data_IF_464408361426
#
_entry.id   IF_464408361426
#
_cell.length_a   1.000
_cell.length_b   1.000
_cell.length_c   1.000
_cell.angle_alpha   90.00
_cell.angle_beta   90.00
_cell.angle_gamma   90.00
#
_symmetry.space_group_name_H-M   'P 1'
#
loop_
_entity.id
_entity.type
_entity.pdbx_description
1 polymer ?
#
# COMPACT_ATOMS: atom_id res chain seq x y z
N UNK A 1 13.58 15.98 38.05
CA UNK A 1 13.08 15.26 36.78
C UNK A 1 14.15 16.20 36.10
N UNK A 2 14.90 15.60 35.34
CA UNK A 2 16.02 16.64 34.29
C UNK A 2 16.01 16.04 33.13
N UNK A 3 15.17 16.92 32.00
CA UNK A 3 15.11 16.65 30.95
C UNK A 3 16.63 17.74 30.36
N UNK A 4 17.69 17.42 29.93
CA UNK A 4 18.52 17.81 29.22
C UNK A 4 18.08 17.64 27.75
N UNK A 5 19.32 19.15 27.33
CA UNK A 5 18.86 18.81 25.60
C UNK A 5 20.03 18.18 25.23
N UNK A 6 20.69 17.34 25.84
CA UNK A 6 21.58 16.12 25.11
C UNK A 6 21.25 14.99 25.17
N UNK A 7 19.95 14.94 25.83
CA UNK A 7 19.21 13.59 25.73
C UNK A 7 18.37 13.84 25.08
N UNK A 8 17.87 14.83 24.79
CA UNK A 8 16.57 14.72 23.23
C UNK A 8 17.32 14.83 22.12
N UNK A 9 18.41 15.46 21.75
CA UNK A 9 19.84 15.44 20.58
C UNK A 9 20.65 13.64 20.45
N UNK A 10 20.61 13.05 21.79
CA UNK A 10 20.93 12.11 21.35
C UNK A 10 19.93 10.79 20.62
N UNK A 11 18.45 11.23 20.96
CA UNK A 11 17.27 10.74 20.75
C UNK A 11 16.82 10.84 18.91
N UNK A 12 17.17 12.39 18.69
CA UNK A 12 16.97 12.93 17.14
C UNK A 12 18.15 12.10 16.39
N UNK A 13 19.46 12.15 17.26
CA UNK A 13 20.76 11.59 16.47
C UNK A 13 19.89 10.35 16.53
N UNK A 14 19.56 8.98 16.70
CA UNK A 14 19.34 8.14 16.99
C UNK A 14 18.31 7.36 15.82
N UNK A 15 17.23 8.38 15.60
CA UNK A 15 15.83 8.08 15.32
C UNK A 15 15.38 9.14 14.41
N UNK A 16 16.04 9.88 13.94
CA UNK A 16 15.92 11.13 12.97
C UNK A 16 14.32 11.86 13.34
N UNK A 17 13.63 11.80 14.60
CA UNK A 17 12.68 12.25 14.68
C UNK A 17 12.38 13.88 15.07
N UNK A 18 11.62 14.80 15.31
CA UNK A 18 11.64 16.11 15.19
C UNK A 18 11.89 16.56 17.35
N UNK A 19 12.53 17.66 17.39
CA UNK A 19 13.12 18.00 18.43
C UNK A 19 11.96 17.71 19.54
N UNK A 20 10.25 18.03 19.45
CA UNK A 20 9.32 18.07 19.75
C UNK A 20 8.66 16.68 20.01
N UNK A 21 8.78 15.72 19.46
CA UNK A 21 8.88 14.03 19.26
C UNK A 21 9.82 13.74 20.59
N UNK A 22 10.67 14.14 20.27
CA UNK A 22 11.77 13.38 21.35
C UNK A 22 11.71 14.24 22.65
N UNK A 23 11.75 15.10 23.01
CA UNK A 23 11.30 16.05 24.21
C UNK A 23 10.22 15.32 24.70
N UNK A 24 9.01 14.97 24.10
CA UNK A 24 7.32 14.61 24.71
C UNK A 24 7.84 13.36 25.46
N UNK A 25 8.87 12.32 24.16
CA UNK A 25 8.77 10.64 24.37
C UNK A 25 10.09 11.05 26.11
N UNK A 26 10.49 11.77 26.17
CA UNK A 26 11.38 11.86 27.56
C UNK A 26 10.62 12.40 28.28
N UNK A 27 9.12 13.31 28.35
CA UNK A 27 8.33 13.86 29.18
C UNK A 27 7.47 12.67 30.12
N UNK A 28 7.07 11.33 28.61
CA UNK A 28 5.80 10.72 29.21
C UNK A 28 7.13 9.54 29.84
N UNK A 29 8.30 9.41 29.57
CA UNK A 29 9.17 8.25 30.29
C UNK A 29 9.85 8.95 30.95
N UNK A 30 9.74 9.90 31.47
CA UNK A 30 10.20 10.58 33.31
C UNK A 30 12.07 10.72 32.71
N UNK A 31 12.28 11.00 31.73
CA UNK A 31 13.44 11.50 31.52
C UNK A 31 14.90 10.09 30.92
N UNK A 32 14.13 9.02 30.95
CA UNK A 32 14.94 7.72 30.07
C UNK A 32 14.92 7.33 28.75
N UNK A 33 16.06 7.72 28.53
CA UNK A 33 16.11 7.37 26.80
C UNK A 33 16.19 6.29 26.39
N UNK A 34 16.09 4.94 27.29
CA UNK A 34 15.72 3.63 26.27
C UNK A 34 14.30 3.42 26.28
N UNK A 35 13.79 3.81 27.18
CA UNK A 35 11.99 4.03 27.10
C UNK A 35 11.48 5.16 26.11
N UNK A 36 12.32 5.86 25.73
CA UNK A 36 11.49 7.08 25.00
C UNK A 36 12.33 6.49 23.36
N UNK A 37 13.72 5.91 23.59
CA UNK A 37 13.63 5.49 22.43
C UNK A 37 12.86 4.12 21.87
N UNK A 38 12.47 3.34 22.86
CA UNK A 38 11.67 2.78 22.66
C UNK A 38 10.12 2.47 22.55
N UNK A 39 9.21 3.34 23.10
CA UNK A 39 8.36 4.19 22.85
C UNK A 39 8.02 4.93 20.90
N UNK A 40 8.85 5.52 20.89
CA UNK A 40 9.07 5.98 19.32
C UNK A 40 9.74 4.49 18.54
N UNK A 41 9.90 3.59 18.80
CA UNK A 41 10.30 2.51 18.03
C UNK A 41 8.83 1.61 17.81
N UNK A 42 7.88 2.37 18.83
CA UNK A 42 6.25 1.89 18.40
C UNK A 42 6.16 2.80 17.02
N UNK A 43 6.62 2.40 16.24
CA UNK A 43 5.11 2.58 14.71
C UNK A 43 4.60 1.98 15.72
N UNK A 44 3.94 2.46 16.31
CA UNK A 44 2.12 2.51 16.39
C UNK A 44 1.93 2.64 14.34
N UNK A 45 1.54 1.36 14.18
CA UNK A 45 0.40 0.97 12.69
C UNK A 45 -0.95 1.31 14.02
N UNK A 46 -1.43 2.67 13.95
CA UNK A 46 -2.42 3.38 14.09
C UNK A 46 -3.85 1.76 13.82
N UNK A 47 -3.63 0.94 14.43
CA UNK A 47 -4.08 -0.44 14.26
C UNK A 47 -5.98 -0.43 14.58
N UNK A 48 -6.21 1.07 15.43
CA UNK A 48 -7.67 0.97 16.49
C UNK A 48 -8.53 1.46 15.86
N UNK A 49 -8.38 2.28 14.89
CA UNK A 49 -8.90 3.12 13.63
C UNK A 49 -9.25 2.11 12.51
N UNK A 50 -8.55 1.95 11.98
CA UNK A 50 -8.46 1.57 10.33
C UNK A 50 -9.14 -0.01 10.39
N UNK A 51 -8.58 -0.88 11.66
CA UNK A 51 -8.82 -2.29 11.89
C UNK A 51 -10.24 -2.19 12.15
N UNK A 52 -11.26 -1.54 12.90
CA UNK A 52 -12.42 -1.58 13.41
C UNK A 52 -13.42 -1.37 12.27
N UNK A 53 -12.91 -0.23 11.48
CA UNK A 53 -13.76 0.40 9.92
C UNK A 53 -13.83 -1.08 9.03
N UNK A 54 -12.33 -1.47 8.92
CA UNK A 54 -12.31 -2.60 8.09
C UNK A 54 -12.95 -3.93 8.11
N UNK A 55 -12.86 -3.97 9.48
CA UNK A 55 -13.65 -5.80 10.34
C UNK A 55 -15.11 -5.51 9.89
N UNK A 56 -15.47 -4.20 10.49
CA UNK A 56 -16.71 -3.72 10.14
C UNK A 56 -17.74 -3.89 8.12
N UNK A 57 -16.88 -3.87 7.32
CA UNK A 57 -16.77 -3.87 6.62
C UNK A 57 -16.39 -5.62 5.99
N UNK A 58 -15.60 -6.27 6.37
CA UNK A 58 -15.54 -7.55 6.33
C UNK A 58 -17.05 -8.34 6.38
N UNK A 59 -17.18 -7.78 7.84
CA UNK A 59 -18.55 -8.45 8.39
C UNK A 59 -19.73 -8.38 7.35
N UNK A 60 -20.31 -7.19 6.57
CA UNK A 60 -21.08 -6.38 5.95
C UNK A 60 -21.03 -7.44 4.52
N UNK A 61 -19.68 -7.39 4.28
CA UNK A 61 -19.03 -8.52 2.90
C UNK A 61 -19.62 -9.81 3.08
N UNK A 62 -19.27 -10.60 4.20
CA UNK A 62 -19.11 -11.67 4.20
C UNK A 62 -21.05 -12.41 3.91
N UNK A 63 -21.94 -11.58 4.49
CA UNK A 63 -23.16 -12.16 4.29
C UNK A 63 -23.55 -11.66 2.95
N UNK A 64 -23.07 -11.12 1.79
CA UNK A 64 -23.00 -11.22 0.48
C UNK A 64 -22.81 -12.19 -0.55
N UNK A 65 -23.49 -13.59 -0.47
CA UNK A 65 -23.46 -14.55 -1.59
C UNK A 65 -23.58 -13.76 -2.59
N UNK A 66 -22.38 -13.77 -3.09
CA UNK A 66 -22.72 -13.87 -4.56
C UNK A 66 -23.29 -14.86 -5.54
N UNK A 67 -24.60 -15.25 -5.80
CA UNK A 67 -24.92 -16.37 -6.30
C UNK A 67 -25.43 -16.18 -7.95
N UNK A 68 -24.20 -16.94 -8.80
CA UNK A 68 -24.31 -16.45 -10.17
C UNK A 68 -25.45 -17.54 -11.06
N UNK A 69 -26.71 -17.50 -11.07
CA UNK A 69 -27.37 -18.12 -11.33
C UNK A 69 -27.40 -18.02 -12.79
N UNK A 70 -27.15 -18.94 -13.75
CA UNK A 70 -27.36 -19.35 -14.97
C UNK A 70 -28.02 -21.25 -14.91
N UNK A 71 -29.76 -20.90 -15.69
CA UNK A 71 -30.14 -21.99 -16.06
C UNK A 71 -30.22 -23.68 -15.15
N UNK A 72 -30.93 -23.06 -14.35
CA UNK A 72 -32.23 -23.71 -13.46
C UNK A 72 -30.78 -24.97 -12.46
N UNK A 73 -29.46 -24.57 -12.13
CA UNK A 73 -28.63 -25.48 -11.49
C UNK A 73 -28.10 -24.63 -10.56
N UNK A 74 -27.78 -24.50 -9.31
CA UNK A 74 -27.30 -23.79 -8.71
C UNK A 74 -25.90 -23.59 -8.22
N UNK A 75 -25.07 -22.65 -9.48
CA UNK A 75 -24.07 -22.56 -9.53
C UNK A 75 -23.20 -21.69 -8.39
N UNK A 76 -22.54 -22.82 -7.47
CA UNK A 76 -21.70 -22.26 -6.49
C UNK A 76 -21.94 -20.57 -5.97
N UNK A 77 -22.30 -20.67 -4.88
CA UNK A 77 -22.36 -19.21 -4.22
C UNK A 77 -21.11 -19.13 -3.63
N UNK A 78 -20.26 -18.31 -4.10
CA UNK A 78 -19.31 -17.86 -3.42
C UNK A 78 -19.22 -16.55 -2.94
N UNK A 79 -19.01 -16.62 -1.39
CA UNK A 79 -19.03 -15.30 -0.83
C UNK A 79 -17.83 -14.07 -1.32
N UNK A 80 -18.51 -12.50 -1.49
CA UNK A 80 -17.43 -11.72 -2.29
C UNK A 80 -16.32 -11.69 -1.92
N UNK A 81 -15.62 -11.69 -0.28
CA UNK A 81 -14.83 -11.84 0.17
C UNK A 81 -13.87 -12.60 -0.46
N UNK A 82 -13.59 -14.14 -0.85
CA UNK A 82 -13.33 -15.06 -1.81
C UNK A 82 -12.98 -14.41 -3.06
N UNK A 83 -14.01 -13.65 -3.74
CA UNK A 83 -13.69 -12.71 -5.33
C UNK A 83 -13.09 -12.10 -5.11
N UNK A 84 -12.80 -11.21 -3.60
CA UNK A 84 -11.79 -9.83 -3.45
C UNK A 84 -10.58 -10.62 -3.65
N UNK A 85 -10.12 -11.71 -2.79
CA UNK A 85 -8.99 -12.26 -2.61
C UNK A 85 -8.08 -12.46 -4.16
N UNK A 86 -9.08 -13.27 -4.52
CA UNK A 86 -8.74 -13.61 -5.70
C UNK A 86 -8.07 -12.49 -6.84
N UNK A 87 -9.03 -11.55 -7.13
CA UNK A 87 -8.51 -10.24 -7.71
C UNK A 87 -7.31 -9.32 -7.16
N UNK A 88 -7.59 -9.69 -6.04
CA UNK A 88 -6.00 -8.67 -5.55
C UNK A 88 -4.53 -9.31 -5.61
N UNK A 89 -4.85 -11.25 -5.92
CA UNK A 89 -3.84 -11.65 -6.09
C UNK A 89 -3.78 -11.87 -7.61
N UNK A 90 -4.35 -11.87 -8.44
CA UNK A 90 -4.20 -11.90 -9.67
C UNK A 90 -3.65 -10.68 -10.51
N UNK A 91 -3.96 -9.60 -9.78
CA UNK A 91 -3.51 -8.31 -10.16
C UNK A 91 -1.95 -8.26 -10.62
N UNK A 92 -0.66 -8.56 -9.33
CA UNK A 92 0.45 -8.54 -9.62
C UNK A 92 1.10 -9.42 -10.87
N UNK A 93 0.05 -10.60 -10.62
CA UNK A 93 0.17 -11.67 -11.90
C UNK A 93 0.34 -11.48 -13.33
N UNK A 94 -0.72 -10.51 -13.50
CA UNK A 94 -1.08 -8.93 -15.08
C UNK A 94 -0.24 -8.59 -15.14
N UNK A 95 0.22 -7.67 -14.48
CA UNK A 95 1.46 -6.87 -14.08
C UNK A 95 2.43 -7.31 -14.61
N UNK A 96 2.83 -8.21 -13.72
CA UNK A 96 4.29 -9.11 -14.21
C UNK A 96 4.74 -9.41 -15.46
N UNK A 97 3.16 -9.85 -16.42
CA UNK A 97 2.87 -10.83 -17.70
C UNK A 97 3.21 -9.44 -18.25
N UNK A 98 3.01 -8.02 -17.85
CA UNK A 98 2.72 -6.91 -18.87
C UNK A 98 4.48 -6.52 -18.67
N UNK A 99 4.81 -6.47 -18.05
CA UNK A 99 6.40 -6.08 -17.56
C UNK A 99 6.88 -6.88 -18.82
N UNK A 100 6.81 -8.61 -18.56
CA UNK A 100 7.38 -9.65 -19.18
C UNK A 100 7.67 -9.26 -20.75
N UNK A 101 6.23 -9.06 -20.82
CA UNK A 101 6.10 -8.94 -22.43
C UNK A 101 6.28 -8.02 -23.08
N UNK A 102 6.94 -6.54 -22.08
CA UNK A 102 7.88 -5.50 -22.73
C UNK A 102 8.77 -5.87 -22.79
N UNK A 103 9.72 -6.81 -21.94
CA UNK A 103 10.90 -7.07 -21.85
C UNK A 103 11.66 -7.70 -22.77
N UNK A 104 10.62 -9.19 -23.67
CA UNK A 104 11.02 -9.75 -24.96
C UNK A 104 10.93 -8.96 -25.88
N UNK A 105 10.04 -7.70 -25.91
CA UNK A 105 9.83 -7.00 -26.96
C UNK A 105 8.56 -7.32 -27.69
N UNK A 106 7.85 -7.87 -27.38
CA UNK A 106 6.70 -8.18 -27.93
C UNK A 106 5.76 -6.07 -27.71
N UNK A 107 5.29 -6.40 -29.26
CA UNK A 107 4.80 -4.87 -29.10
C UNK A 107 2.98 -5.02 -28.53
N UNK A 108 2.69 -4.32 -27.30
CA UNK A 108 1.26 -4.66 -26.61
C UNK A 108 0.76 -3.52 -27.69
N UNK A 109 -0.08 -4.43 -28.72
CA UNK A 109 -0.93 -3.22 -29.55
C UNK A 109 -2.53 -3.76 -28.54
N UNK A 110 -2.66 -2.53 -27.60
CA UNK A 110 -4.36 -2.84 -27.68
C UNK A 110 -4.65 -1.85 -28.34
N UNK A 111 -5.63 -2.95 -28.96
CA UNK A 111 -6.92 -2.64 -30.00
C UNK A 111 -8.06 -2.34 -29.05
N UNK A 112 -7.75 -0.81 -28.93
CA UNK A 112 -9.52 -0.73 -28.17
C UNK A 112 -10.18 -0.61 -29.04
N UNK A 113 -11.08 -1.49 -29.24
CA UNK A 113 -12.33 -1.47 -30.23
C UNK A 113 -13.48 -0.24 -29.83
N UNK A 114 -12.91 0.87 -30.41
CA UNK A 114 -13.52 1.83 -30.21
C UNK A 114 -12.47 3.16 -30.80
N UNK A 115 -12.91 3.58 -31.88
CA UNK A 115 -12.24 4.30 -32.83
C UNK A 115 -11.34 5.58 -31.89
N UNK A 116 -10.07 5.44 -31.91
CA UNK A 116 -9.45 7.41 -32.08
C UNK A 116 -7.99 6.39 -31.96
N UNK A 117 -7.23 6.68 -32.57
CA UNK A 117 -5.65 6.74 -32.69
C UNK A 117 -5.06 7.88 -31.94
N UNK A 118 -4.71 7.79 -31.09
CA UNK A 118 -3.96 8.78 -30.17
C UNK A 118 -2.68 8.56 -30.47
N UNK A 119 -2.14 9.06 -31.71
CA UNK A 119 -0.61 8.99 -32.37
C UNK A 119 -0.03 10.08 -30.99
N UNK A 120 1.14 8.79 -30.63
CA UNK A 120 2.37 9.47 -29.94
C UNK A 120 3.52 9.72 -30.96
N UNK A 121 4.00 10.86 -30.73
CA UNK A 121 4.47 11.28 -31.22
C UNK A 121 6.20 10.64 -31.11
N UNK A 122 7.18 9.98 -31.65
CA UNK A 122 8.49 9.43 -31.34
C UNK A 122 9.31 10.30 -30.37
N UNK A 123 9.64 9.84 -29.63
CA UNK A 123 10.98 10.96 -28.82
C UNK A 123 11.70 11.00 -30.05
N UNK A 124 12.07 11.53 -30.44
CA UNK A 124 13.08 11.57 -31.54
C UNK A 124 14.00 12.15 -30.33
N UNK A 125 15.14 10.84 -30.35
CA UNK A 125 16.53 10.92 -29.01
C UNK A 125 17.57 10.57 -30.48
N UNK A 126 17.40 11.37 -31.63
CA UNK A 126 18.48 11.01 -32.36
C UNK A 126 19.32 12.24 -32.57
N UNK A 127 20.24 12.98 -31.59
CA UNK A 127 21.76 13.23 -31.77
C UNK A 127 21.64 14.25 -33.08
N UNK A 128 21.80 15.54 -32.42
CA UNK A 128 22.93 16.48 -32.56
C UNK A 128 24.32 15.79 -32.71
N UNK A 129 24.63 15.67 -33.80
CA UNK A 129 25.72 15.25 -34.85
C UNK A 129 26.18 15.72 -36.04
N UNK A 130 26.93 16.52 -35.92
CA UNK A 130 27.15 17.12 -37.78
C UNK A 130 26.36 18.20 -38.17
#
# INVERSE_FOLDING_TARGET
MEITLEKVDEIIRRKKVSYQAAKQALEDNNGDILEALASLDQTTVKKNGFWSSVRQMIEKLSKIKLSFEKEGSRLIGLPITIVLVLAFFFFPVVIGLSILLLLLGYNLQIDKSGNEMVKIPALDLRDDVH
#
